data_IF_466670403849
#
_entry.id   IF_466670403849
#
_cell.length_a   1.000
_cell.length_b   1.000
_cell.length_c   1.000
_cell.angle_alpha   90.00
_cell.angle_beta   90.00
_cell.angle_gamma   90.00
#
_symmetry.space_group_name_H-M   'P 1'
#
loop_
_entity.id
_entity.type
_entity.pdbx_description
1 polymer ?
#
# COMPACT_ATOMS: atom_id res chain seq x y z
N UNK A 1 -8.94 -51.00 -26.25
CA UNK A 1 -7.59 -50.02 -26.60
C UNK A 1 -7.64 -49.09 -24.88
N UNK A 2 -6.72 -48.76 -24.25
CA UNK A 2 -6.99 -48.08 -23.39
C UNK A 2 -6.20 -46.29 -24.04
N UNK A 3 -7.12 -45.47 -24.24
CA UNK A 3 -6.13 -44.25 -24.59
C UNK A 3 -5.64 -43.64 -23.36
N UNK A 4 -4.49 -43.60 -23.55
CA UNK A 4 -3.37 -42.89 -23.04
C UNK A 4 -3.77 -41.28 -22.96
N UNK A 5 -3.98 -41.33 -21.62
CA UNK A 5 -3.33 -39.70 -20.99
C UNK A 5 -2.65 -38.98 -21.27
N UNK A 6 -2.29 -38.30 -22.24
CA UNK A 6 -0.74 -37.47 -21.40
C UNK A 6 -0.86 -36.26 -20.74
N UNK A 7 -0.40 -36.81 -19.46
CA UNK A 7 -0.45 -35.72 -18.03
C UNK A 7 0.51 -34.95 -18.40
N UNK A 8 0.42 -33.39 -17.89
CA UNK A 8 0.96 -32.10 -17.77
C UNK A 8 0.87 -31.54 -16.29
N UNK A 9 2.22 -31.58 -16.15
CA UNK A 9 3.02 -30.76 -15.36
C UNK A 9 1.90 -29.25 -14.78
N UNK A 10 1.93 -28.90 -13.66
CA UNK A 10 1.40 -27.63 -13.47
C UNK A 10 2.56 -26.11 -14.09
N UNK A 11 3.66 -26.66 -14.26
CA UNK A 11 4.61 -25.94 -14.58
C UNK A 11 4.40 -26.02 -16.32
N UNK A 12 4.52 -26.90 -17.11
CA UNK A 12 4.27 -27.44 -18.42
C UNK A 12 2.96 -26.97 -18.87
N UNK A 13 2.00 -26.70 -17.81
CA UNK A 13 0.67 -25.88 -18.16
C UNK A 13 1.01 -24.39 -18.61
N UNK A 14 1.92 -24.06 -17.28
CA UNK A 14 1.99 -22.51 -17.31
C UNK A 14 2.70 -21.99 -18.48
N UNK A 15 3.51 -23.03 -18.90
CA UNK A 15 4.94 -22.21 -19.91
C UNK A 15 3.94 -22.43 -21.12
N UNK A 16 2.89 -23.62 -21.53
CA UNK A 16 1.77 -23.55 -22.54
C UNK A 16 1.29 -22.39 -22.53
N UNK A 17 0.47 -21.92 -21.77
CA UNK A 17 -0.27 -20.69 -21.48
C UNK A 17 0.57 -19.62 -22.12
N UNK A 18 1.81 -19.29 -21.65
CA UNK A 18 2.52 -18.33 -21.82
C UNK A 18 2.83 -18.41 -23.47
N UNK A 19 3.08 -19.59 -23.60
CA UNK A 19 3.38 -19.52 -24.96
C UNK A 19 2.00 -19.53 -25.83
N UNK A 20 0.83 -20.01 -25.36
CA UNK A 20 -0.09 -19.46 -25.86
C UNK A 20 -0.50 -17.66 -26.24
N UNK A 21 -0.83 -17.41 -25.49
CA UNK A 21 -0.14 -15.59 -25.32
C UNK A 21 0.54 -15.05 -25.81
N UNK A 22 1.71 -15.68 -26.28
CA UNK A 22 2.92 -14.74 -27.17
C UNK A 22 2.28 -15.27 -28.52
N UNK A 23 1.90 -16.69 -28.75
CA UNK A 23 1.11 -17.10 -29.90
C UNK A 23 1.03 -16.25 -30.94
N UNK A 24 -0.69 -15.49 -30.29
CA UNK A 24 -1.66 -15.15 -31.00
C UNK A 24 -2.01 -16.01 -31.87
N UNK A 25 -1.80 -17.06 -31.78
CA UNK A 25 -2.88 -18.40 -32.80
C UNK A 25 -4.09 -18.59 -31.76
N UNK A 26 -4.99 -18.56 -32.39
CA UNK A 26 -6.23 -19.32 -31.87
C UNK A 26 -6.42 -20.83 -31.54
N UNK A 27 -6.97 -20.67 -30.27
CA UNK A 27 -7.24 -22.18 -29.43
C UNK A 27 -7.15 -23.68 -30.16
N UNK A 28 -7.65 -23.59 -31.25
CA UNK A 28 -7.64 -24.49 -32.39
C UNK A 28 -6.18 -24.98 -32.56
N UNK A 29 -5.64 -23.50 -33.47
CA UNK A 29 -4.43 -23.82 -34.08
C UNK A 29 -3.49 -23.98 -33.34
N UNK A 30 -3.46 -23.54 -31.80
CA UNK A 30 -2.55 -23.80 -30.64
C UNK A 30 -2.19 -24.98 -30.47
N UNK A 31 -3.81 -26.05 -29.79
CA UNK A 31 -3.92 -27.36 -29.78
C UNK A 31 -3.15 -28.21 -30.83
N UNK A 32 -3.39 -27.65 -32.00
CA UNK A 32 -3.13 -28.33 -33.28
C UNK A 32 -1.23 -28.32 -33.21
N UNK A 33 -0.64 -27.11 -33.60
CA UNK A 33 0.59 -27.50 -33.10
C UNK A 33 1.60 -27.53 -31.93
N UNK A 34 0.96 -27.43 -30.91
CA UNK A 34 1.74 -28.51 -29.19
C UNK A 34 1.52 -29.67 -29.61
N UNK A 35 0.53 -30.28 -29.86
CA UNK A 35 0.24 -31.82 -30.00
C UNK A 35 -1.04 -31.84 -28.39
N UNK A 36 -1.48 -30.48 -28.20
CA UNK A 36 -2.44 -31.08 -27.60
C UNK A 36 -4.08 -32.02 -27.48
N UNK A 37 -4.50 -32.62 -27.16
CA UNK A 37 -5.27 -33.36 -27.59
C UNK A 37 -6.89 -32.81 -27.88
N UNK A 38 -7.05 -31.92 -27.06
CA UNK A 38 -8.39 -31.08 -27.26
C UNK A 38 -8.14 -29.52 -26.12
N UNK A 39 -8.93 -29.02 -27.89
CA UNK A 39 -9.41 -28.02 -26.85
C UNK A 39 -10.04 -27.53 -25.39
N UNK A 40 -10.61 -28.73 -25.05
CA UNK A 40 -11.14 -28.78 -23.87
C UNK A 40 -10.39 -28.46 -22.86
N UNK A 41 -8.90 -28.98 -22.93
CA UNK A 41 -8.06 -29.09 -21.60
C UNK A 41 -7.56 -28.10 -22.00
N UNK A 42 -7.37 -27.09 -23.07
CA UNK A 42 -6.62 -25.96 -22.70
C UNK A 42 -7.83 -24.50 -22.20
N UNK A 43 -8.75 -25.05 -22.37
CA UNK A 43 -9.92 -24.14 -21.55
C UNK A 43 -10.27 -24.17 -20.42
N UNK A 44 -10.14 -25.67 -19.84
CA UNK A 44 -9.54 -26.21 -18.47
C UNK A 44 -8.59 -25.34 -17.63
N UNK A 45 -7.46 -24.98 -18.07
CA UNK A 45 -6.30 -25.20 -17.67
C UNK A 45 -6.68 -22.92 -17.85
N UNK A 46 -7.06 -22.46 -18.83
CA UNK A 46 -7.15 -21.33 -18.68
C UNK A 46 -8.24 -20.91 -17.86
N UNK A 47 -9.45 -21.46 -17.63
CA UNK A 47 -10.38 -21.56 -16.33
C UNK A 47 -9.54 -21.71 -14.90
N UNK A 48 -8.79 -22.97 -14.85
CA UNK A 48 -8.00 -23.09 -13.03
C UNK A 48 -6.95 -21.63 -13.27
N UNK A 49 -6.50 -21.48 -13.93
CA UNK A 49 -5.11 -20.47 -13.85
C UNK A 49 -6.34 -18.96 -13.99
N UNK A 50 -7.19 -18.77 -14.11
CA UNK A 50 -8.01 -17.18 -14.05
C UNK A 50 -8.45 -17.21 -12.61
N UNK A 51 -8.67 -18.12 -12.08
CA UNK A 51 -9.44 -18.06 -10.98
C UNK A 51 -8.28 -18.16 -10.05
N UNK A 52 -7.08 -19.07 -9.95
CA UNK A 52 -5.65 -18.84 -9.39
C UNK A 52 -5.10 -17.17 -9.01
N UNK A 53 -5.54 -16.65 -10.39
CA UNK A 53 -5.37 -14.85 -9.89
C UNK A 53 -6.41 -14.21 -8.69
N UNK A 54 -7.78 -15.34 -8.45
CA UNK A 54 -8.67 -14.66 -7.60
C UNK A 54 -7.83 -15.23 -6.40
N UNK A 55 -6.79 -16.24 -6.11
CA UNK A 55 -6.43 -16.50 -5.27
C UNK A 55 -4.84 -15.68 -4.55
N UNK A 56 -4.65 -14.77 -5.05
CA UNK A 56 -3.83 -13.99 -5.30
C UNK A 56 -4.36 -12.77 -4.03
N UNK A 57 -3.93 -12.26 -2.79
CA UNK A 57 -4.16 -11.45 -2.13
C UNK A 57 -4.49 -10.31 -2.55
N UNK A 58 -4.48 -9.69 -3.84
CA UNK A 58 -4.80 -8.18 -4.03
C UNK A 58 -6.14 -7.86 -3.83
N UNK A 59 -7.38 -8.91 -4.04
CA UNK A 59 -8.80 -8.49 -3.71
C UNK A 59 -9.12 -7.70 -2.78
N UNK A 60 -8.03 -8.45 -1.70
CA UNK A 60 -8.31 -7.48 -0.37
C UNK A 60 -7.99 -6.14 -0.30
N UNK A 61 -7.36 -5.70 -1.00
CA UNK A 61 -6.84 -4.20 -1.34
C UNK A 61 -7.87 -3.71 -2.72
N UNK A 62 -8.69 -4.55 -3.06
CA UNK A 62 -9.76 -3.47 -3.76
C UNK A 62 -11.21 -3.37 -2.95
N UNK A 63 -11.06 -4.00 -1.92
CA UNK A 63 -12.21 -3.32 -1.22
C UNK A 63 -12.08 -2.24 -0.30
N UNK A 64 -10.57 -2.03 -0.38
CA UNK A 64 -10.45 -0.34 0.74
C UNK A 64 -10.70 0.65 -0.45
N UNK A 65 -10.01 0.28 -2.23
CA UNK A 65 -10.48 1.50 -2.92
C UNK A 65 -11.90 1.86 -3.41
N UNK A 66 -12.70 0.92 -3.07
CA UNK A 66 -13.94 1.11 -3.49
C UNK A 66 -14.67 2.09 -2.19
N UNK A 67 -14.50 2.57 -1.10
CA UNK A 67 -14.61 3.40 -0.17
C UNK A 67 -14.31 4.53 -0.30
N UNK A 68 -13.02 4.44 -1.00
CA UNK A 68 -12.72 5.86 -1.57
C UNK A 68 -13.72 7.04 -2.45
N UNK A 69 -14.28 6.06 -3.57
CA UNK A 69 -15.20 6.40 -4.77
C UNK A 69 -16.62 6.58 -3.83
N UNK A 70 -16.99 6.28 -3.32
CA UNK A 70 -18.52 6.61 -2.43
C UNK A 70 -18.59 7.83 -1.52
N UNK A 71 -17.11 8.30 -1.09
CA UNK A 71 -17.59 9.40 -0.48
C UNK A 71 -17.92 10.72 -0.85
N UNK A 72 -19.13 11.07 -0.14
CA UNK A 72 -19.80 12.39 -0.80
C UNK A 72 -18.84 13.69 -0.34
N UNK A 73 -19.36 14.85 -1.66
CA UNK A 73 -18.01 16.12 -1.47
C UNK A 73 -17.85 16.68 -0.05
N UNK A 74 -19.67 16.35 0.69
CA UNK A 74 -19.50 16.89 1.61
C UNK A 74 -18.94 16.99 3.10
N UNK A 75 -18.71 15.02 2.69
CA UNK A 75 -17.77 14.53 3.93
C UNK A 75 -16.32 15.17 3.78
N UNK A 76 -15.46 15.49 2.45
CA UNK A 76 -14.37 15.60 2.68
C UNK A 76 -14.49 17.09 2.96
N UNK A 77 -15.37 18.21 3.01
CA UNK A 77 -15.66 19.42 3.00
C UNK A 77 -15.49 19.78 4.93
N UNK A 78 -16.60 18.62 5.82
CA UNK A 78 -16.25 18.07 6.91
C UNK A 78 -14.69 17.81 8.09
N UNK A 79 -14.54 16.76 7.05
CA UNK A 79 -13.36 16.37 7.60
C UNK A 79 -12.17 17.24 7.40
N UNK A 80 -11.61 17.98 6.45
CA UNK A 80 -10.75 19.15 6.19
C UNK A 80 -11.51 20.22 7.26
N UNK A 81 -12.59 20.81 7.26
CA UNK A 81 -13.02 21.02 8.49
C UNK A 81 -12.04 21.23 10.11
N UNK A 82 -12.39 20.52 10.07
CA UNK A 82 -11.80 19.51 11.00
C UNK A 82 -9.85 19.31 11.27
N UNK A 83 -9.84 18.95 10.18
CA UNK A 83 -8.64 19.26 9.95
C UNK A 83 -7.38 20.21 10.43
N UNK A 84 -8.08 21.45 9.77
CA UNK A 84 -8.03 22.93 9.89
C UNK A 84 -7.98 23.39 11.73
N UNK A 85 -8.89 23.05 12.47
CA UNK A 85 -9.09 23.21 13.59
C UNK A 85 -8.00 22.75 14.10
N UNK A 86 -7.75 21.69 14.19
CA UNK A 86 -6.80 20.79 14.80
C UNK A 86 -5.60 21.51 14.38
N UNK A 87 -4.66 21.41 13.41
CA UNK A 87 -4.02 22.29 13.18
C UNK A 87 -3.96 23.72 14.04
N UNK A 88 -4.88 24.51 13.48
CA UNK A 88 -4.76 25.87 14.30
C UNK A 88 -4.57 25.62 16.20
N UNK A 89 -5.06 24.47 16.44
CA UNK A 89 -5.49 24.39 18.24
C UNK A 89 -3.72 23.62 18.55
N UNK A 90 -2.83 22.99 17.32
CA UNK A 90 -2.00 22.55 17.92
C UNK A 90 -0.69 23.57 17.62
N UNK A 91 -0.49 24.58 16.78
CA UNK A 91 -0.10 25.82 16.55
C UNK A 91 -0.13 26.64 17.43
N UNK A 92 -1.51 27.04 18.19
CA UNK A 92 -1.51 27.27 19.64
C UNK A 92 -0.61 27.02 20.91
N UNK A 93 -1.21 25.52 21.10
CA UNK A 93 -0.43 24.74 22.29
C UNK A 93 1.31 25.26 21.42
N UNK A 94 1.65 25.07 20.35
CA UNK A 94 3.41 24.97 20.51
C UNK A 94 3.69 26.51 20.73
N UNK A 95 2.96 27.76 20.29
CA UNK A 95 3.32 28.79 20.29
C UNK A 95 3.10 29.19 21.83
N UNK A 96 2.32 28.44 22.93
CA UNK A 96 2.42 28.74 24.22
C UNK A 96 3.54 28.16 25.00
N UNK A 97 3.67 26.37 24.71
CA UNK A 97 4.79 25.75 24.98
C UNK A 97 6.34 26.82 24.94
N UNK A 98 6.56 27.29 23.43
CA UNK A 98 7.57 28.01 23.12
C UNK A 98 7.71 29.51 23.87
N UNK A 99 6.76 30.30 24.66
CA UNK A 99 6.95 31.29 25.31
C UNK A 99 6.85 31.03 26.36
N UNK A 100 6.54 30.27 27.53
CA UNK A 100 6.76 29.41 28.13
C UNK A 100 8.31 29.20 28.35
N UNK A 101 8.60 28.84 27.66
CA UNK A 101 9.90 28.20 27.84
C UNK A 101 11.02 29.43 27.28
N UNK A 102 10.59 30.66 26.77
CA UNK A 102 11.42 32.06 26.76
C UNK A 102 11.01 32.76 28.29
N UNK A 103 9.73 32.15 28.61
CA UNK A 103 9.36 33.44 29.87
C UNK A 103 10.49 32.34 30.97
N UNK A 104 10.51 30.98 30.79
CA UNK A 104 11.50 30.19 31.83
C UNK A 104 13.01 30.87 31.78
N UNK A 105 13.51 30.52 30.35
CA UNK A 105 14.63 31.42 30.46
C UNK A 105 15.04 32.86 30.34
N UNK A 106 14.37 33.73 30.35
CA UNK A 106 14.13 35.13 30.88
C UNK A 106 14.46 35.10 32.44
N UNK A 107 13.59 34.49 33.19
CA UNK A 107 13.54 34.79 34.55
C UNK A 107 14.91 33.91 35.14
N UNK A 108 15.68 33.09 34.31
CA UNK A 108 16.83 32.37 34.94
C UNK A 108 18.01 33.29 34.39
N UNK A 109 18.17 33.97 33.28
CA UNK A 109 18.79 35.13 33.35
C UNK A 109 18.74 36.37 33.95
N UNK A 110 17.58 36.64 34.35
CA UNK A 110 17.30 37.50 35.60
C UNK A 110 18.08 37.48 36.42
N UNK A 111 17.61 36.16 37.30
CA UNK A 111 18.41 35.47 38.40
C UNK A 111 19.84 35.11 38.56
N UNK A 112 20.70 35.14 37.13
CA UNK A 112 22.45 35.07 36.63
C UNK A 112 22.58 36.77 36.92
N UNK A 113 21.93 37.47 36.79
CA UNK A 113 22.32 38.77 36.33
C UNK A 113 22.17 39.23 38.02
N UNK A 114 21.08 39.05 38.27
CA UNK A 114 21.03 39.80 39.92
C UNK A 114 22.08 39.30 40.92
N UNK A 115 22.26 37.91 40.90
CA UNK A 115 22.72 37.08 42.18
C UNK A 115 23.97 36.80 41.85
N UNK A 116 24.51 37.02 40.41
CA UNK A 116 26.12 36.47 39.68
C UNK A 116 26.32 34.91 40.26
N UNK A 117 25.13 34.38 39.90
CA UNK A 117 25.17 32.82 40.16
C UNK A 117 24.99 32.12 38.74
N UNK A 118 25.85 31.10 38.48
CA UNK A 118 25.75 30.40 37.12
C UNK A 118 24.92 29.47 37.78
N UNK A 119 23.49 29.29 36.75
CA UNK A 119 22.29 28.31 36.95
C UNK A 119 22.55 27.44 35.90
N UNK A 120 22.43 27.99 34.44
CA UNK A 120 22.26 27.01 33.20
C UNK A 120 23.70 26.18 33.42
N UNK A 121 23.64 25.04 32.84
CA UNK A 121 24.87 24.02 32.56
C UNK A 121 25.59 24.76 32.31
N UNK A 122 26.68 24.45 31.44
CA UNK A 122 28.06 25.34 30.19
C UNK A 122 27.83 24.33 29.67
N UNK A 123 27.94 24.27 27.92
CA UNK A 123 27.58 23.99 27.11
C UNK A 123 29.28 22.89 26.83
N UNK A 124 29.92 21.70 27.44
CA UNK A 124 30.88 21.25 27.58
C UNK A 124 31.23 20.25 28.52
N UNK A 125 30.72 20.44 29.74
CA UNK A 125 30.84 19.59 30.80
C UNK A 125 30.67 18.17 30.22
N UNK A 126 31.93 17.53 30.37
CA UNK A 126 31.55 15.93 30.37
C UNK A 126 31.49 15.26 31.90
#
# INVERSE_FOLDING_TARGET
MSKKYKSYSKEDKLSLLCDYYQSGLSKYSFCKSRGIAAVKSLNTWLKVFANEKDLLSLQSEQANITDMSNRSKESYQEENGRLKQRIKELEKALAFSKLETEARDLMITRAEEYFDIPIRKKSGAK
#
